data_IF_864170253115
#
_entry.id   IF_864170253115
#
_cell.length_a   1.000
_cell.length_b   1.000
_cell.length_c   1.000
_cell.angle_alpha   90.00
_cell.angle_beta   90.00
_cell.angle_gamma   90.00
#
_symmetry.space_group_name_H-M   'P 1'
#
loop_
_entity.id
_entity.type
_entity.pdbx_description
1 polymer ?
#
# COMPACT_ATOMS: atom_id res chain seq x y z
N UNK A 1 5.45 -14.54 12.93
CA UNK A 1 4.39 -13.40 13.57
C UNK A 1 3.72 -13.55 14.56
N UNK A 2 4.21 -12.37 15.39
CA UNK A 2 3.15 -12.29 16.50
C UNK A 2 2.05 -11.04 16.18
N UNK A 3 0.53 -11.96 16.80
CA UNK A 3 -0.05 -10.90 17.05
C UNK A 3 -0.99 -10.54 18.48
N UNK A 4 -1.41 -8.77 18.32
CA UNK A 4 -2.27 -8.80 19.66
C UNK A 4 -3.54 -8.73 19.14
N UNK A 5 -4.57 -9.03 20.41
CA UNK A 5 -5.99 -8.68 20.23
C UNK A 5 -6.07 -7.05 20.50
N UNK A 6 -7.34 -6.33 19.96
CA UNK A 6 -7.36 -4.87 20.46
C UNK A 6 -8.66 -4.90 20.31
N UNK A 7 -9.25 -4.14 21.24
CA UNK A 7 -10.63 -3.61 21.76
C UNK A 7 -10.78 -2.40 20.53
N UNK A 8 -12.14 -2.40 19.48
CA UNK A 8 -12.08 -1.17 19.38
C UNK A 8 -13.28 -0.12 19.15
N UNK A 9 -13.65 0.53 18.86
CA UNK A 9 -14.73 1.14 18.97
C UNK A 9 -14.79 1.74 17.45
N UNK A 10 -15.65 1.34 16.57
CA UNK A 10 -16.00 2.11 15.06
C UNK A 10 -17.52 2.42 14.85
N UNK A 11 -17.88 3.09 13.83
CA UNK A 11 -19.30 3.15 13.78
C UNK A 11 -19.46 2.49 12.88
N UNK A 12 -21.13 1.95 13.14
CA UNK A 12 -22.23 0.99 12.44
C UNK A 12 -21.83 1.10 11.05
N UNK A 13 -21.69 2.29 10.03
CA UNK A 13 -21.02 2.93 8.79
C UNK A 13 -19.78 1.86 8.67
N UNK A 14 -18.87 2.04 9.22
CA UNK A 14 -17.02 1.10 9.21
C UNK A 14 -17.38 -0.18 9.10
N UNK A 15 -18.21 -0.66 10.51
CA UNK A 15 -18.45 -1.91 10.30
C UNK A 15 -19.01 -2.44 9.30
N UNK A 16 -20.24 -2.04 8.78
CA UNK A 16 -20.61 -2.23 7.25
C UNK A 16 -19.81 -2.30 6.27
N UNK A 17 -18.82 -1.17 6.23
CA UNK A 17 -17.65 -1.46 5.33
C UNK A 17 -17.03 -2.50 4.89
N UNK A 18 -16.89 -2.66 6.58
CA UNK A 18 -15.35 -4.04 6.17
C UNK A 18 -16.56 -5.20 6.35
N UNK A 19 -17.66 -5.36 6.72
CA UNK A 19 -18.38 -6.41 6.16
C UNK A 19 -18.54 -6.68 4.47
N UNK A 20 -18.64 -5.85 4.01
CA UNK A 20 -19.10 -5.82 2.70
C UNK A 20 -17.43 -6.02 1.95
N UNK A 21 -16.45 -5.66 2.19
CA UNK A 21 -15.24 -6.16 2.01
C UNK A 21 -15.11 -7.77 2.02
N UNK A 22 -15.75 -8.28 2.78
CA UNK A 22 -15.57 -10.02 3.31
C UNK A 22 -16.42 -10.90 2.53
N UNK A 23 -17.80 -10.04 2.12
CA UNK A 23 -18.57 -10.76 1.68
C UNK A 23 -18.38 -10.61 -0.02
N UNK A 24 -17.47 -9.79 -0.82
CA UNK A 24 -16.67 -9.01 -1.52
C UNK A 24 -15.95 -10.14 -1.90
N UNK A 25 -15.56 -11.24 -0.88
CA UNK A 25 -14.10 -12.36 -1.09
C UNK A 25 -12.69 -11.48 -1.17
N UNK A 26 -12.83 -10.21 -1.34
CA UNK A 26 -11.27 -9.43 -0.85
C UNK A 26 -10.90 -9.54 0.43
N UNK A 27 -11.49 -10.29 1.44
CA UNK A 27 -10.83 -10.09 3.07
C UNK A 27 -11.35 -11.37 3.87
N UNK A 28 -10.55 -12.09 4.06
CA UNK A 28 -10.94 -13.38 5.19
C UNK A 28 -11.80 -13.03 6.01
N UNK A 29 -11.79 -11.91 6.30
CA UNK A 29 -12.14 -11.85 8.08
C UNK A 29 -12.26 -10.04 8.04
N UNK A 30 -13.35 -9.27 8.87
CA UNK A 30 -12.65 -8.24 9.74
C UNK A 30 -11.22 -7.42 9.93
N UNK A 31 -10.57 -8.28 10.96
CA UNK A 31 -9.40 -8.14 11.25
C UNK A 31 -8.29 -8.60 9.74
N UNK A 32 -8.52 -9.03 8.60
CA UNK A 32 -7.64 -9.16 7.73
C UNK A 32 -8.08 -7.64 6.89
N UNK A 33 -9.31 -7.34 6.92
CA UNK A 33 -9.14 -6.18 6.35
C UNK A 33 -8.78 -4.68 7.09
N UNK A 34 -8.80 -4.70 7.94
CA UNK A 34 -8.47 -4.01 9.36
C UNK A 34 -7.28 -3.53 9.30
N UNK A 35 -6.38 -5.23 8.93
CA UNK A 35 -4.62 -4.80 8.78
C UNK A 35 -4.32 -4.58 7.42
N UNK A 36 -5.06 -4.82 6.50
CA UNK A 36 -4.81 -3.85 5.33
C UNK A 36 -4.79 -2.63 5.24
N UNK A 37 -6.29 -2.22 6.02
CA UNK A 37 -6.30 -0.68 6.28
C UNK A 37 -4.90 0.17 6.89
N UNK A 38 -4.52 -0.80 8.18
CA UNK A 38 -2.92 -0.32 8.53
C UNK A 38 -1.88 -0.13 7.55
N UNK A 39 -1.88 -1.22 6.67
CA UNK A 39 -0.59 -1.28 5.78
C UNK A 39 -0.60 0.16 4.65
N UNK A 40 -2.31 0.34 4.32
CA UNK A 40 -2.41 1.26 3.64
C UNK A 40 -2.05 2.83 3.63
N UNK A 41 -2.05 2.78 5.31
CA UNK A 41 -2.37 3.66 5.86
C UNK A 41 -0.44 3.92 6.27
N UNK A 42 0.12 3.54 6.85
CA UNK A 42 1.71 3.32 6.05
C UNK A 42 2.15 3.51 4.62
N UNK A 43 1.75 2.97 4.17
CA UNK A 43 2.08 3.43 2.43
C UNK A 43 2.03 4.74 1.91
N UNK A 44 0.14 5.64 2.52
CA UNK A 44 -0.15 6.79 2.36
C UNK A 44 1.85 7.44 2.98
N UNK A 45 1.60 7.12 4.27
CA UNK A 45 3.01 8.46 4.94
C UNK A 45 4.23 8.23 4.41
N UNK A 46 4.09 7.03 2.91
CA UNK A 46 5.55 7.44 2.07
C UNK A 46 5.35 7.72 0.96
N UNK A 47 4.06 8.61 0.95
CA UNK A 47 3.57 9.11 -0.90
C UNK A 47 4.80 10.01 -1.25
N UNK A 48 5.13 11.17 -0.38
CA UNK A 48 5.56 12.25 -0.21
C UNK A 48 7.08 11.65 -0.69
N UNK A 49 7.59 10.76 -0.19
CA UNK A 49 9.37 10.31 0.34
C UNK A 49 9.09 9.32 -1.25
N UNK A 50 8.12 8.96 -1.74
CA UNK A 50 8.68 8.33 -3.19
C UNK A 50 7.88 9.73 -4.38
N UNK A 51 7.72 10.51 -4.36
CA UNK A 51 7.32 11.48 -5.00
C UNK A 51 9.28 12.23 -4.93
N UNK A 52 9.51 12.76 -3.97
CA UNK A 52 10.56 13.33 -3.74
C UNK A 52 11.60 12.62 -4.49
N UNK A 53 11.93 10.88 -3.86
CA UNK A 53 12.87 10.27 -4.83
C UNK A 53 12.74 10.02 -6.03
N UNK A 54 11.52 10.01 -6.92
CA UNK A 54 11.16 9.89 -8.25
C UNK A 54 11.39 11.54 -8.93
N UNK A 55 11.66 12.53 -8.13
CA UNK A 55 11.85 13.81 -8.72
C UNK A 55 13.58 13.90 -8.56
N UNK A 56 14.45 13.51 -7.30
CA UNK A 56 15.44 13.56 -7.46
C UNK A 56 16.27 12.90 -8.50
N UNK A 57 15.38 11.42 -8.55
CA UNK A 57 16.04 10.27 -10.13
C UNK A 57 15.86 11.41 -11.31
N UNK A 58 14.93 11.86 -11.67
CA UNK A 58 14.73 12.20 -12.79
C UNK A 58 15.23 14.08 -13.18
N UNK A 59 16.32 14.08 -11.95
CA UNK A 59 16.76 15.50 -12.44
C UNK A 59 18.56 14.62 -12.01
N UNK A 60 18.59 13.48 -12.31
CA UNK A 60 20.04 12.49 -11.89
C UNK A 60 20.49 12.06 -13.43
N UNK A 61 21.70 12.80 -13.66
CA UNK A 61 22.23 12.54 -15.00
C UNK A 61 22.31 11.04 -15.26
N UNK A 62 22.38 10.34 -14.53
CA UNK A 62 22.51 9.26 -14.87
C UNK A 62 21.18 8.43 -15.17
N UNK A 63 19.84 9.35 -15.11
CA UNK A 63 18.57 8.52 -15.51
C UNK A 63 18.39 8.06 -17.13
N UNK A 64 19.02 8.86 -17.62
CA UNK A 64 18.98 8.28 -19.59
C UNK A 64 20.31 7.09 -19.22
N UNK A 65 21.21 6.63 -18.99
CA UNK A 65 21.99 5.69 -18.68
C UNK A 65 21.35 4.57 -18.54
N UNK A 66 20.32 4.55 -17.76
CA UNK A 66 19.51 3.24 -16.93
C UNK A 66 18.13 3.28 -17.62
N UNK A 67 17.76 4.36 -18.97
CA UNK A 67 16.60 3.93 -19.22
C UNK A 67 17.21 3.67 -21.06
N UNK A 68 18.73 3.50 -21.00
CA UNK A 68 19.27 2.71 -22.53
C UNK A 68 19.19 0.91 -21.74
N UNK A 69 19.06 0.68 -20.77
CA UNK A 69 19.20 -0.65 -20.56
C UNK A 69 17.86 -1.39 -20.32
N UNK A 70 16.72 -0.32 -20.60
CA UNK A 70 15.56 -0.97 -20.24
C UNK A 70 15.07 -2.02 -21.18
N UNK A 71 15.70 -2.47 -22.17
CA UNK A 71 15.28 -3.43 -22.83
C UNK A 71 16.74 -4.80 -23.05
N UNK A 72 17.27 -4.37 -22.26
CA UNK A 72 18.21 -5.73 -21.91
C UNK A 72 17.35 -7.05 -21.41
N UNK A 73 18.05 -8.04 -22.75
CA UNK A 73 17.56 -9.59 -22.41
C UNK A 73 15.99 -9.77 -22.59
N UNK A 74 15.20 -9.05 -23.40
CA UNK A 74 13.75 -8.90 -24.06
C UNK A 74 14.01 -9.10 -25.47
N UNK A 75 13.70 -10.38 -25.78
CA UNK A 75 13.55 -10.86 -27.32
C UNK A 75 12.27 -11.38 -27.64
#
# INVERSE_FOLDING_TARGET
>A
MSFTKVSLSLSSDDLAYLDSQAVAGRFRSRSAAVQAAVRLLRESALEDAYAAAYGEWNADADAPLWDGVTADGVA
#
